data_IF_091848282761
#
_entry.id   IF_091848282761
#
_cell.length_a   1.000
_cell.length_b   1.000
_cell.length_c   1.000
_cell.angle_alpha   90.00
_cell.angle_beta   90.00
_cell.angle_gamma   90.00
#
_symmetry.space_group_name_H-M   'P 1'
#
loop_
_entity.id
_entity.type
_entity.pdbx_description
1 polymer ?
#
# COMPACT_ATOMS: atom_id res chain seq x y z
N UNK A 1 17.08 6.89 -10.82
CA UNK A 1 17.81 7.47 -9.54
C UNK A 1 17.02 6.81 -8.07
N UNK A 2 17.92 6.57 -7.19
CA UNK A 2 17.87 6.41 -6.13
C UNK A 2 16.97 7.89 -5.24
N UNK A 3 16.16 8.13 -5.58
CA UNK A 3 15.48 9.37 -4.56
C UNK A 3 14.94 8.65 -3.02
N UNK A 4 15.76 9.27 -2.37
CA UNK A 4 16.05 9.19 -1.01
C UNK A 4 14.98 10.12 0.05
N UNK A 5 13.78 10.17 0.24
CA UNK A 5 13.28 10.80 1.25
C UNK A 5 13.91 10.57 2.80
N UNK A 6 14.28 12.00 3.91
CA UNK A 6 14.73 11.72 4.67
C UNK A 6 13.76 12.54 5.87
N UNK A 7 13.27 11.88 6.92
CA UNK A 7 12.09 12.53 8.24
C UNK A 7 13.24 12.85 9.03
N UNK A 8 13.11 14.12 9.69
CA UNK A 8 13.54 14.21 11.30
C UNK A 8 12.49 13.38 12.15
N UNK A 9 12.97 12.52 12.85
CA UNK A 9 12.34 12.43 13.71
C UNK A 9 12.10 13.81 15.41
N UNK A 10 10.94 14.07 15.32
CA UNK A 10 11.00 15.78 16.10
C UNK A 10 10.61 15.30 17.57
N UNK A 11 10.86 14.79 18.49
CA UNK A 11 10.96 14.57 20.07
C UNK A 11 10.32 13.35 20.47
N UNK A 12 9.17 12.44 19.75
CA UNK A 12 9.02 11.32 20.31
C UNK A 12 9.55 10.27 19.45
N UNK A 13 9.47 8.79 20.17
CA UNK A 13 10.07 8.02 20.18
C UNK A 13 9.64 7.04 19.14
N UNK A 14 8.56 6.93 18.20
CA UNK A 14 7.82 6.64 17.08
C UNK A 14 7.45 7.77 16.23
N UNK A 15 7.23 7.10 15.02
CA UNK A 15 6.71 7.14 14.06
C UNK A 15 5.22 7.02 13.24
N UNK A 16 4.08 7.63 13.24
CA UNK A 16 3.03 7.33 12.42
C UNK A 16 2.85 7.21 11.55
N UNK A 17 2.31 6.11 11.09
CA UNK A 17 2.01 5.98 9.26
C UNK A 17 0.62 5.97 8.94
N UNK A 18 0.31 6.36 7.64
CA UNK A 18 -0.82 6.64 7.32
C UNK A 18 -0.72 5.43 6.03
N UNK A 19 -1.14 4.19 6.04
CA UNK A 19 -1.25 3.41 4.27
C UNK A 19 -3.28 3.66 4.08
N UNK A 20 -3.07 4.28 2.93
CA UNK A 20 -4.04 4.60 2.04
C UNK A 20 -3.64 3.10 0.74
N UNK A 21 -4.70 2.47 0.25
CA UNK A 21 -3.98 1.48 -0.52
C UNK A 21 -5.44 1.13 -1.49
N UNK A 22 -5.39 0.90 -2.83
CA UNK A 22 -6.72 0.37 -3.48
C UNK A 22 -7.51 1.05 -4.00
N UNK A 23 -7.36 2.38 -4.11
CA UNK A 23 -8.01 3.80 -4.27
C UNK A 23 -9.16 2.99 -5.16
N UNK A 24 -8.42 3.02 -6.60
CA UNK A 24 -9.24 2.51 -8.09
C UNK A 24 -9.80 3.82 -8.59
N UNK A 25 -9.47 4.70 -8.23
CA UNK A 25 -9.73 5.88 -9.31
C UNK A 25 -10.09 6.10 -10.38
N UNK A 26 -10.80 6.80 -11.03
CA UNK A 26 -11.08 7.17 -11.93
C UNK A 26 -11.05 8.40 -12.51
N UNK A 27 -10.82 8.59 -14.08
CA UNK A 27 -10.86 10.13 -14.82
C UNK A 27 -12.46 11.26 -14.37
N UNK A 28 -13.71 10.30 -14.02
CA UNK A 28 -14.89 10.80 -14.14
C UNK A 28 -15.12 10.79 -12.46
N UNK A 29 -15.11 11.63 -11.39
CA UNK A 29 -15.77 11.76 -10.33
C UNK A 29 -16.66 10.62 -9.93
N UNK A 30 -17.61 10.22 -10.62
CA UNK A 30 -18.87 10.04 -10.44
C UNK A 30 -19.04 8.25 -10.95
N UNK A 31 -17.87 8.12 -11.24
CA UNK A 31 -17.59 6.31 -11.91
C UNK A 31 -17.03 5.69 -11.04
N UNK A 32 -17.46 4.70 -11.02
CA UNK A 32 -18.03 3.26 -9.83
C UNK A 32 -17.44 2.17 -10.35
N UNK A 33 -16.68 1.30 -9.16
CA UNK A 33 -16.30 -0.01 -9.18
C UNK A 33 -17.10 -1.30 -8.54
N UNK A 34 -17.73 -1.90 -9.46
CA UNK A 34 -18.93 -2.82 -9.39
C UNK A 34 -19.69 -2.50 -8.06
N UNK A 35 -20.33 -1.59 -8.80
CA UNK A 35 -21.02 -0.26 -7.73
C UNK A 35 -20.98 0.45 -6.63
N UNK A 36 -19.65 0.48 -6.61
CA UNK A 36 -18.97 1.72 -5.77
C UNK A 36 -18.61 3.03 -6.17
N UNK A 37 -18.74 3.93 -5.52
CA UNK A 37 -18.67 4.89 -6.68
C UNK A 37 -17.23 5.31 -5.30
N UNK A 38 -15.84 4.95 -6.51
CA UNK A 38 -14.60 4.96 -5.44
C UNK A 38 -14.15 6.39 -5.30
N UNK A 39 -14.70 7.79 -5.84
CA UNK A 39 -13.98 8.69 -5.39
C UNK A 39 -14.82 9.41 -3.66
N UNK A 40 -16.43 9.05 -4.17
CA UNK A 40 -16.80 9.13 -2.84
C UNK A 40 -16.83 8.43 -1.73
N UNK A 41 -15.94 7.34 -1.88
CA UNK A 41 -15.74 6.14 -0.58
C UNK A 41 -14.41 6.89 -0.29
N UNK A 42 -13.53 7.16 -1.36
CA UNK A 42 -11.91 7.49 -1.02
C UNK A 42 -12.06 9.07 -0.22
N UNK A 43 -13.15 10.02 -0.49
CA UNK A 43 -13.38 11.16 0.37
C UNK A 43 -13.80 10.94 2.07
N UNK A 44 -15.06 9.51 2.08
CA UNK A 44 -15.54 9.60 2.76
C UNK A 44 -14.26 8.85 4.12
N UNK A 45 -13.68 7.89 3.91
CA UNK A 45 -12.19 7.44 4.24
C UNK A 45 -11.59 8.68 4.90
N UNK A 46 -11.11 9.65 3.49
CA UNK A 46 -10.56 10.87 4.04
C UNK A 46 -10.97 11.71 5.56
N UNK A 47 -12.30 11.90 4.94
CA UNK A 47 -12.83 12.62 5.96
C UNK A 47 -13.01 11.76 7.45
N UNK A 48 -13.22 10.43 7.88
CA UNK A 48 -12.95 9.74 8.90
C UNK A 48 -11.31 10.02 9.78
N UNK A 49 -10.61 10.05 8.61
CA UNK A 49 -8.99 9.89 8.92
C UNK A 49 -9.01 11.56 9.52
N UNK A 50 -9.58 12.85 9.07
CA UNK A 50 -8.74 14.57 8.71
C UNK A 50 -8.89 14.97 10.54
N UNK A 51 -9.91 13.97 11.19
CA UNK A 51 -9.22 15.07 12.23
C UNK A 51 -8.41 14.66 13.21
N UNK A 52 -7.81 13.62 12.64
CA UNK A 52 -6.00 12.70 13.14
C UNK A 52 -5.10 13.28 12.06
N UNK A 53 -5.31 13.92 11.00
CA UNK A 53 -4.40 14.38 10.02
C UNK A 53 -2.85 15.31 10.65
N UNK A 54 -3.09 15.72 11.33
CA UNK A 54 -1.54 16.21 11.97
C UNK A 54 -0.80 15.23 12.93
N UNK A 55 -1.15 13.97 13.04
CA UNK A 55 -0.76 12.86 13.81
C UNK A 55 0.34 12.18 13.20
N UNK A 56 0.10 12.18 11.73
CA UNK A 56 1.02 11.48 10.76
C UNK A 56 2.33 11.77 9.99
N UNK A 57 3.24 11.58 10.43
CA UNK A 57 4.26 11.79 9.74
C UNK A 57 4.71 11.25 8.56
N UNK A 58 4.30 10.26 7.84
CA UNK A 58 4.04 9.82 6.16
C UNK A 58 2.94 9.32 6.16
N UNK A 59 2.62 9.39 4.77
CA UNK A 59 1.71 8.58 3.79
C UNK A 59 2.33 8.03 3.46
N UNK A 60 1.88 6.62 2.91
CA UNK A 60 2.10 5.11 1.92
C UNK A 60 1.08 5.03 1.55
N UNK A 61 1.02 5.02 -0.30
CA UNK A 61 0.07 4.64 -0.72
C UNK A 61 0.78 3.07 -1.71
N UNK A 62 0.00 1.86 -1.30
CA UNK A 62 0.50 0.75 -1.49
C UNK A 62 -0.13 0.38 -3.10
N UNK A 63 -0.43 1.03 -4.06
CA UNK A 63 -0.61 0.71 -5.93
C UNK A 63 -2.33 0.43 -5.88
N UNK A 64 -2.38 0.87 -6.47
CA UNK A 64 -3.73 0.63 -7.51
C UNK A 64 -4.61 1.56 -7.32
N UNK A 65 -4.00 2.93 -7.33
CA UNK A 65 -4.43 4.36 -7.04
C UNK A 65 -5.37 4.63 -8.30
N UNK A 66 -5.83 4.15 -9.35
CA UNK A 66 -6.19 4.03 -10.87
C UNK A 66 -7.01 3.13 -11.24
N UNK A 67 -8.17 2.93 -11.25
CA UNK A 67 -8.53 2.00 -12.20
C UNK A 67 -8.38 2.14 -13.87
N UNK A 68 -8.77 3.10 -14.30
CA UNK A 68 -8.47 3.22 -15.61
C UNK A 68 -7.43 4.02 -16.15
N UNK A 69 -6.50 4.14 -15.45
CA UNK A 69 -4.87 4.35 -15.93
C UNK A 69 -4.76 5.74 -16.04
N UNK A 70 -6.16 7.05 -15.90
CA UNK A 70 -5.91 8.12 -16.63
C UNK A 70 -4.96 8.81 -15.52
N UNK A 71 -4.37 9.56 -16.00
CA UNK A 71 -3.40 11.17 -15.23
C UNK A 71 -4.43 11.62 -14.13
N UNK A 72 -6.10 12.07 -14.84
CA UNK A 72 -7.17 12.81 -13.81
C UNK A 72 -7.26 11.64 -12.71
N UNK A 73 -7.34 10.33 -12.87
CA UNK A 73 -7.59 9.30 -11.44
C UNK A 73 -6.48 9.52 -10.83
N UNK A 74 -5.31 9.92 -10.93
CA UNK A 74 -3.70 10.02 -10.14
C UNK A 74 -3.76 11.81 -9.52
N UNK A 75 -4.24 12.41 -10.28
CA UNK A 75 -4.49 14.33 -9.58
C UNK A 75 -5.69 13.68 -8.37
N UNK A 76 -6.51 13.32 -8.89
CA UNK A 76 -7.87 12.67 -7.77
C UNK A 76 -7.26 12.57 -6.80
N UNK A 77 -6.04 11.73 -6.85
CA UNK A 77 -5.95 10.91 -5.45
C UNK A 77 -4.96 12.18 -4.51
N UNK A 78 -4.25 12.60 -5.03
CA UNK A 78 -3.38 13.94 -5.16
C UNK A 78 -4.22 14.92 -4.20
N UNK A 79 -5.18 14.87 -5.28
CA UNK A 79 -6.27 16.67 -4.28
C UNK A 79 -6.70 15.93 -3.31
N UNK A 80 -7.25 14.33 -2.80
CA UNK A 80 -7.43 13.99 -1.82
C UNK A 80 -6.28 13.90 -0.31
N UNK A 81 -5.48 13.66 -0.66
CA UNK A 81 -4.39 13.79 0.25
C UNK A 81 -3.74 15.03 0.57
N UNK A 82 -3.91 16.64 -0.25
CA UNK A 82 -3.65 17.95 -0.32
C UNK A 82 -3.27 18.62 1.25
N UNK A 83 -4.62 18.07 1.93
CA UNK A 83 -5.04 18.91 3.53
C UNK A 83 -3.91 18.25 4.21
N UNK A 84 -3.15 16.92 3.72
CA UNK A 84 -2.67 16.36 4.65
C UNK A 84 -1.47 16.77 5.08
N UNK A 85 -0.32 17.70 6.06
CA UNK A 85 0.73 17.80 6.11
C UNK A 85 1.75 16.53 5.74
N UNK A 86 1.62 15.75 6.09
CA UNK A 86 2.31 14.39 6.08
C UNK A 86 2.93 14.54 4.14
N UNK A 87 4.13 14.17 4.43
CA UNK A 87 5.16 13.51 2.76
C UNK A 87 4.07 12.41 2.38
N UNK A 88 4.08 12.45 1.26
CA UNK A 88 3.36 10.80 0.74
C UNK A 88 4.45 10.28 -0.06
N UNK A 89 4.34 9.18 0.55
CA UNK A 89 5.58 7.96 -0.92
C UNK A 89 4.72 6.71 -1.51
N UNK A 90 4.53 6.39 -2.50
CA UNK A 90 4.01 5.50 -3.25
C UNK A 90 5.12 4.65 -4.27
N UNK A 91 3.99 3.76 -4.63
CA UNK A 91 4.37 2.26 -5.29
C UNK A 91 3.30 2.23 -6.36
N UNK A 92 3.32 1.56 -7.55
CA UNK A 92 2.66 1.01 -8.29
C UNK A 92 2.02 -0.75 -8.02
N UNK A 93 0.59 -0.68 -8.27
CA UNK A 93 -0.42 -1.48 -8.43
C UNK A 93 0.06 -2.51 -10.15
N UNK A 94 -0.79 -3.45 -9.61
CA UNK A 94 -1.52 -4.22 -11.06
C UNK A 94 -2.38 -3.27 -12.08
N UNK A 95 -3.18 -2.57 -11.73
CA UNK A 95 -3.88 -1.49 -12.37
C UNK A 95 -3.49 -0.25 -12.58
N UNK A 96 -2.10 0.48 -12.53
CA UNK A 96 -1.34 1.46 -12.21
C UNK A 96 -0.89 1.44 -13.61
N UNK A 97 -0.82 2.91 -14.48
CA UNK A 97 -0.05 3.42 -15.48
C UNK A 97 1.36 3.67 -15.00
N UNK A 98 2.36 3.41 -14.90
CA UNK A 98 3.61 3.90 -14.15
C UNK A 98 4.02 5.43 -15.06
N UNK A 99 3.54 5.83 -16.08
CA UNK A 99 4.18 6.67 -16.91
C UNK A 99 3.07 7.84 -16.60
N UNK A 100 1.75 7.81 -16.67
CA UNK A 100 0.95 8.80 -16.02
C UNK A 100 1.07 8.85 -14.36
N UNK A 101 1.19 7.82 -13.67
CA UNK A 101 1.36 7.79 -12.35
C UNK A 101 2.67 8.38 -11.73
N UNK A 102 3.62 8.59 -12.38
CA UNK A 102 4.49 9.12 -12.01
C UNK A 102 4.26 11.03 -12.48
N UNK A 103 4.30 11.05 -13.49
CA UNK A 103 3.99 12.68 -14.21
C UNK A 103 2.83 12.97 -13.25
N UNK A 104 1.66 12.66 -13.13
CA UNK A 104 0.36 13.30 -11.87
C UNK A 104 0.94 13.44 -10.88
N UNK A 105 1.75 12.19 -10.12
CA UNK A 105 2.31 12.53 -8.69
C UNK A 105 3.27 13.75 -8.55
N UNK A 106 4.27 13.65 -9.44
CA UNK A 106 5.30 14.65 -9.32
C UNK A 106 4.71 15.72 -9.17
N UNK A 107 4.07 16.17 -10.77
CA UNK A 107 3.24 17.58 -10.55
C UNK A 107 3.08 18.29 -9.02
N UNK A 108 1.94 16.90 -8.68
CA UNK A 108 1.52 17.50 -7.62
C UNK A 108 1.95 17.33 -6.45
N UNK A 109 3.70 17.41 -6.82
CA UNK A 109 4.66 17.40 -5.43
C UNK A 109 4.78 15.79 -4.72
N UNK A 110 4.41 15.12 -4.94
CA UNK A 110 4.34 13.89 -4.36
C UNK A 110 5.81 13.11 -4.35
N UNK A 111 6.84 12.88 -3.58
CA UNK A 111 7.66 12.25 -3.75
C UNK A 111 8.07 10.98 -4.60
N UNK A 112 8.58 10.60 -5.46
CA UNK A 112 8.86 9.56 -5.95
C UNK A 112 10.15 8.22 -5.35
N UNK A 113 10.24 9.11 -4.05
CA UNK A 113 10.99 7.92 -3.38
C UNK A 113 10.83 6.87 -3.31
N UNK A 114 11.83 6.00 -3.19
CA UNK A 114 11.40 4.58 -2.93
C UNK A 114 12.40 3.92 -1.99
N UNK A 115 13.28 4.79 -1.10
CA UNK A 115 14.10 4.41 0.31
C UNK A 115 13.32 6.17 1.22
N UNK A 116 13.01 5.25 2.43
CA UNK A 116 12.68 6.80 3.22
C UNK A 116 13.68 6.19 4.56
N UNK A 117 14.25 7.13 5.10
CA UNK A 117 14.73 7.16 6.08
C UNK A 117 14.02 8.24 7.23
N UNK A 118 14.11 7.67 8.28
CA UNK A 118 12.62 7.89 9.38
C UNK A 118 13.67 8.16 10.93
N UNK A 119 14.72 8.98 11.17
CA UNK A 119 15.64 9.32 12.37
C UNK A 119 16.76 8.61 12.04
N UNK A 120 17.00 8.51 12.86
CA UNK A 120 18.59 7.09 12.66
C UNK A 120 18.37 5.44 12.85
N UNK A 121 16.76 5.66 13.30
CA UNK A 121 16.55 3.60 13.61
C UNK A 121 15.82 3.34 12.55
N UNK A 122 14.70 3.97 11.47
CA UNK A 122 14.27 3.47 10.63
C UNK A 122 14.69 3.64 9.13
N UNK A 123 14.02 2.66 8.26
CA UNK A 123 13.82 2.36 6.63
C UNK A 123 13.03 2.00 6.33
N UNK A 124 12.19 2.55 5.34
CA UNK A 124 11.09 2.10 4.32
C UNK A 124 11.35 2.07 2.59
N UNK A 125 11.70 0.61 2.87
CA UNK A 125 11.98 0.59 0.90
C UNK A 125 10.34 0.14 0.86
N UNK A 126 10.29 1.04 -0.55
CA UNK A 126 9.22 0.53 -1.36
C UNK A 126 9.84 -0.36 -2.92
N UNK A 127 9.19 -1.68 -2.82
CA UNK A 127 9.25 -2.36 -4.10
C UNK A 127 8.26 -2.42 -5.30
N UNK A 128 8.82 -2.18 -6.57
CA UNK A 128 8.24 -1.84 -7.45
C UNK A 128 7.61 -3.78 -7.81
N UNK A 129 6.25 -4.57 -7.62
CA UNK A 129 6.45 -5.64 -7.93
C UNK A 129 4.82 -5.75 -8.99
N UNK A 130 4.91 -4.27 -10.02
CA UNK A 130 4.45 -4.45 -11.10
C UNK A 130 4.77 -5.09 -12.57
N UNK A 131 3.95 -6.51 -12.90
CA UNK A 131 4.43 -6.65 -14.24
C UNK A 131 2.92 -5.86 -14.91
N UNK A 132 3.60 -4.96 -16.06
CA UNK A 132 2.39 -4.40 -16.83
C UNK A 132 1.95 -5.51 -17.75
N UNK A 133 0.35 -5.14 -17.77
CA UNK A 133 -0.81 -5.58 -18.48
C UNK A 133 -1.06 -7.13 -17.72
N UNK A 134 -0.56 -7.73 -16.35
CA UNK A 134 -0.72 -8.88 -15.68
C UNK A 134 -1.30 -8.76 -14.12
N UNK A 135 -2.33 -9.59 -14.01
CA UNK A 135 -2.74 -8.80 -11.93
C UNK A 135 -1.63 -9.48 -11.36
N UNK A 136 -0.77 -10.40 -11.49
CA UNK A 136 0.08 -11.20 -10.21
C UNK A 136 1.29 -10.08 -10.37
N UNK A 137 2.22 -10.29 -9.74
CA UNK A 137 3.23 -9.68 -9.52
C UNK A 137 4.88 -10.59 -9.39
N UNK A 138 5.96 -9.30 -9.96
CA UNK A 138 6.90 -9.95 -9.77
C UNK A 138 8.25 -9.03 -9.69
N UNK A 139 8.91 -9.20 -8.74
CA UNK A 139 10.23 -8.30 -8.67
C UNK A 139 11.24 -8.47 -9.67
N UNK A 140 11.34 -7.89 -10.27
CA UNK A 140 12.76 -7.88 -11.09
C UNK A 140 13.73 -8.52 -10.82
N UNK A 141 15.01 -9.16 -11.48
CA UNK A 141 16.28 -9.41 -10.76
C UNK A 141 16.47 -7.75 -10.54
N UNK A 142 16.85 -6.85 -11.47
CA UNK A 142 17.36 -5.53 -10.65
C UNK A 142 16.29 -5.11 -9.08
N UNK A 143 15.06 -5.60 -8.93
CA UNK A 143 14.64 -4.84 -7.50
C UNK A 143 15.50 -6.17 -6.55
N UNK A 144 15.35 -7.01 -7.12
CA UNK A 144 16.23 -7.90 -5.55
C UNK A 144 17.29 -7.35 -5.48
N UNK A 145 18.76 -7.01 -6.59
CA UNK A 145 19.65 -6.54 -6.30
C UNK A 145 19.68 -4.92 -5.68
N UNK A 146 18.87 -4.43 -5.73
CA UNK A 146 18.84 -3.12 -5.29
C UNK A 146 18.44 -3.12 -3.66
N UNK A 147 17.29 -4.19 -3.49
CA UNK A 147 16.79 -4.32 -2.28
C UNK A 147 17.93 -5.21 -1.71
N UNK A 148 18.39 -5.94 -1.53
CA UNK A 148 20.07 -6.30 -1.38
C UNK A 148 21.16 -5.48 -1.06
N UNK A 149 21.36 -5.10 -1.59
CA UNK A 149 22.37 -3.62 -1.38
C UNK A 149 21.67 -2.33 -0.53
N UNK A 150 20.33 -2.37 -0.91
CA UNK A 150 19.73 -1.44 0.15
C UNK A 150 19.95 -1.88 1.62
N UNK A 151 19.79 -2.71 2.02
CA UNK A 151 19.63 -3.59 3.10
C UNK A 151 20.96 -3.48 3.65
N UNK A 152 21.88 -3.68 2.63
CA UNK A 152 23.19 -3.74 3.20
C UNK A 152 24.12 -2.56 3.38
N UNK A 153 23.80 -1.88 2.98
CA UNK A 153 24.07 -0.05 3.04
C UNK A 153 23.60 0.54 4.54
N UNK A 154 22.32 0.07 5.40
CA UNK A 154 22.13 0.36 6.32
C UNK A 154 21.85 -1.20 7.44
N UNK A 155 22.29 -1.54 7.59
CA UNK A 155 21.88 -3.42 8.59
C UNK A 155 21.64 -2.73 9.41
N UNK A 156 22.00 -1.41 10.32
CA UNK A 156 21.70 -1.01 11.68
C UNK A 156 19.61 -0.51 12.27
N UNK A 157 19.70 -0.15 10.30
CA UNK A 157 18.42 0.48 10.74
C UNK A 157 17.03 -1.06 10.59
N UNK A 158 16.24 -0.69 11.42
CA UNK A 158 15.12 -1.30 11.62
C UNK A 158 14.16 -1.60 10.20
N UNK A 159 13.79 -2.01 9.58
CA UNK A 159 13.22 -2.20 7.78
C UNK A 159 11.58 -2.50 7.66
N UNK A 160 10.78 -1.79 7.38
CA UNK A 160 9.70 -1.94 6.98
C UNK A 160 9.48 -1.95 5.39
N UNK A 161 9.71 -2.84 4.88
CA UNK A 161 9.19 -3.08 3.40
C UNK A 161 7.96 -3.56 2.97
N UNK A 162 7.52 -2.00 1.74
CA UNK A 162 6.50 -2.12 0.59
C UNK A 162 6.40 -2.57 -0.25
N UNK A 163 4.91 -3.29 -0.75
CA UNK A 163 5.08 -4.17 -1.70
C UNK A 163 3.12 -3.69 -2.19
N UNK A 164 3.18 -4.05 -3.65
CA UNK A 164 1.63 -4.17 -3.59
C UNK A 164 1.28 -5.48 -3.84
N UNK A 165 1.96 -6.68 -4.27
CA UNK A 165 0.86 -7.86 -4.34
C UNK A 165 1.59 -8.76 -3.42
N UNK A 166 1.12 -9.34 -2.34
CA UNK A 166 0.97 -10.60 -1.31
C UNK A 166 2.06 -11.77 -1.71
N UNK A 167 3.12 -11.61 -0.95
CA UNK A 167 3.73 -12.72 -0.91
C UNK A 167 3.58 -14.26 -0.75
N UNK A 168 2.66 -13.99 0.38
CA UNK A 168 2.03 -15.21 1.17
C UNK A 168 0.41 -15.30 0.97
N UNK A 169 0.17 -16.13 0.63
CA UNK A 169 -1.28 -16.40 0.46
C UNK A 169 -2.31 -16.10 1.05
N UNK A 170 -3.28 -15.45 0.77
CA UNK A 170 -4.63 -15.06 1.21
C UNK A 170 -5.39 -15.68 1.69
N UNK A 171 -5.50 -17.28 1.28
CA UNK A 171 -6.66 -18.04 1.46
C UNK A 171 -7.48 -18.22 0.73
N UNK A 172 -7.55 -17.25 -0.72
CA UNK A 172 -8.57 -16.91 -1.30
C UNK A 172 -8.38 -17.49 -2.73
N UNK A 173 -8.40 -18.72 -2.96
CA UNK A 173 -7.78 -19.32 -4.32
C UNK A 173 -7.88 -18.67 -5.62
N UNK A 174 -8.80 -17.80 -5.59
CA UNK A 174 -8.66 -16.76 -6.99
C UNK A 174 -7.65 -15.83 -7.12
N UNK A 175 -7.99 -15.11 -5.86
CA UNK A 175 -7.03 -13.63 -5.65
C UNK A 175 -5.44 -14.57 -5.40
N UNK A 176 -5.42 -15.67 -5.03
CA UNK A 176 -3.84 -15.85 -5.03
C UNK A 176 -2.84 -16.42 -5.86
N UNK A 177 -4.08 -17.06 -6.93
CA UNK A 177 -2.98 -16.71 -8.70
C UNK A 177 -3.05 -15.58 -9.03
N UNK A 178 -2.97 -14.13 -7.93
CA UNK A 178 -2.23 -13.14 -8.35
C UNK A 178 -1.29 -12.59 -7.76
N UNK A 179 -0.80 -13.32 -7.07
CA UNK A 179 0.35 -13.28 -6.08
C UNK A 179 1.44 -12.66 -6.52
N UNK A 180 2.61 -12.46 -5.73
CA UNK A 180 3.68 -12.53 -6.19
C UNK A 180 3.99 -13.94 -6.04
N UNK A 181 5.13 -13.66 -7.74
CA UNK A 181 5.29 -14.88 -8.30
C UNK A 181 6.32 -15.49 -7.58
N UNK A 182 7.39 -14.57 -7.29
CA UNK A 182 8.95 -14.89 -7.05
C UNK A 182 9.23 -14.68 -5.52
N UNK A 183 8.01 -14.81 -4.80
CA UNK A 183 8.64 -14.90 -3.16
C UNK A 183 9.35 -15.71 -2.69
N UNK A 184 9.34 -16.23 -2.88
CA UNK A 184 10.72 -17.21 -3.21
C UNK A 184 12.29 -16.65 -3.03
N UNK A 185 12.19 -16.02 -4.30
CA UNK A 185 13.65 -15.42 -4.21
C UNK A 185 13.49 -14.05 -3.67
N UNK A 186 12.76 -13.29 -3.46
CA UNK A 186 12.30 -12.76 -2.05
C UNK A 186 12.86 -12.95 -0.62
N UNK A 187 12.25 -14.08 -0.04
CA UNK A 187 12.35 -14.55 0.94
C UNK A 187 13.99 -14.86 0.57
N UNK A 188 14.64 -15.81 0.02
CA UNK A 188 16.07 -15.87 -0.04
C UNK A 188 16.98 -14.35 0.41
N UNK A 189 16.65 -13.61 -0.71
CA UNK A 189 17.02 -12.24 -0.47
C UNK A 189 17.15 -11.72 0.83
N UNK A 190 15.71 -11.30 1.76
CA UNK A 190 15.20 -11.18 3.07
C UNK A 190 16.19 -12.61 4.22
N UNK A 191 16.59 -13.57 4.12
CA UNK A 191 16.95 -14.76 4.97
C UNK A 191 18.69 -14.24 4.98
N UNK A 192 18.85 -13.04 4.19
CA UNK A 192 20.51 -13.01 4.66
C UNK A 192 20.02 -11.32 5.72
N UNK A 193 19.27 -10.77 5.83
CA UNK A 193 19.12 -9.69 6.61
C UNK A 193 18.15 -9.90 8.13
N UNK A 194 17.90 -10.58 9.02
CA UNK A 194 17.33 -10.82 9.93
C UNK A 194 16.72 -9.17 10.36
N UNK A 195 17.15 -8.34 10.17
CA UNK A 195 16.58 -7.01 11.03
C UNK A 195 15.38 -6.62 10.07
N UNK A 196 14.73 -7.64 9.07
CA UNK A 196 13.77 -6.77 8.33
C UNK A 196 12.55 -7.83 9.01
N UNK A 197 11.86 -7.15 9.57
CA UNK A 197 10.97 -8.08 10.47
C UNK A 197 9.37 -7.87 9.60
N UNK A 198 8.99 -7.15 9.14
CA UNK A 198 7.77 -6.59 8.53
C UNK A 198 7.57 -6.06 7.14
N UNK A 199 6.83 -6.65 6.83
CA UNK A 199 5.98 -6.42 4.96
C UNK A 199 4.79 -6.04 5.64
N UNK A 200 4.84 -5.32 4.44
CA UNK A 200 3.35 -4.29 4.52
C UNK A 200 2.75 -4.29 2.84
N UNK A 201 1.41 -4.49 2.66
CA UNK A 201 0.88 -4.80 1.13
C UNK A 201 -0.53 -4.27 1.09
N UNK A 202 -0.86 -4.07 -0.19
CA UNK A 202 -2.45 -3.98 -0.98
C UNK A 202 -2.69 -4.78 -1.59
N UNK A 203 -3.67 -5.03 -2.67
CA UNK A 203 -3.86 -5.96 -3.32
C UNK A 203 -4.97 -6.91 -3.33
N UNK A 204 -4.90 -7.20 -2.21
CA UNK A 204 -6.48 -8.33 -1.79
C UNK A 204 -7.22 -7.45 -1.23
N UNK A 205 -7.23 -6.57 -1.27
CA UNK A 205 -8.59 -5.56 -0.25
C UNK A 205 -9.07 -6.23 1.36
N UNK A 206 -8.41 -6.83 1.93
CA UNK A 206 -8.86 -7.68 3.09
C UNK A 206 -7.65 -7.00 4.15
N UNK A 207 -8.27 -6.88 5.50
CA UNK A 207 -7.21 -7.19 6.03
C UNK A 207 -6.48 -8.13 6.58
N UNK A 208 -5.24 -8.63 6.80
CA UNK A 208 -4.05 -9.87 6.77
C UNK A 208 -3.16 -9.58 7.87
N UNK A 209 -2.87 -10.15 8.73
CA UNK A 209 -1.91 -10.14 9.76
C UNK A 209 -1.37 -11.70 10.31
N UNK A 210 -0.46 -12.42 9.31
CA UNK A 210 0.16 -13.61 9.21
C UNK A 210 1.45 -13.28 9.37
N UNK A 211 2.32 -14.38 10.02
CA UNK A 211 3.84 -14.53 9.69
C UNK A 211 4.03 -15.44 8.70
N UNK A 212 5.16 -15.08 8.32
CA UNK A 212 5.82 -15.45 6.57
C UNK A 212 7.35 -15.56 7.09
N UNK A 213 7.67 -16.58 7.47
CA UNK A 213 9.46 -17.50 7.84
C UNK A 213 9.96 -16.41 8.88
N UNK A 214 9.30 -16.24 10.12
CA UNK A 214 9.56 -15.06 11.56
C UNK A 214 9.50 -13.96 11.03
N UNK A 215 8.87 -13.17 9.86
CA UNK A 215 8.66 -11.54 9.42
C UNK A 215 7.16 -11.30 9.71
N UNK A 216 6.58 -10.55 10.26
CA UNK A 216 5.14 -10.32 10.31
C UNK A 216 4.67 -9.93 8.75
N UNK A 217 3.47 -10.28 8.15
CA UNK A 217 3.22 -9.78 6.72
C UNK A 217 2.14 -9.14 7.22
N UNK A 218 1.55 -7.96 6.55
CA UNK A 218 0.51 -7.14 6.64
C UNK A 218 0.10 -6.91 5.22
N UNK A 219 -1.28 -7.10 5.37
CA UNK A 219 -1.81 -6.45 3.95
C UNK A 219 -3.33 -5.42 4.73
N UNK A 220 -3.45 -5.03 4.07
CA UNK A 220 -5.02 -3.41 4.29
C UNK A 220 -6.45 -3.53 3.86
N UNK A 221 -7.10 -3.36 4.29
CA UNK A 221 -8.50 -3.02 3.22
C UNK A 221 -8.34 -1.92 2.53
N UNK A 222 -9.24 -2.39 1.39
CA UNK A 222 -9.22 -1.12 0.27
C UNK A 222 -9.89 0.28 0.73
N UNK A 223 -9.78 0.96 -0.06
CA UNK A 223 -10.43 2.24 -0.03
C UNK A 223 -11.97 2.73 -0.26
N UNK A 224 -12.49 1.20 -1.60
CA UNK A 224 -13.35 1.11 -2.20
C UNK A 224 -13.88 0.13 -1.71
N UNK A 225 -14.11 -1.14 -2.42
CA UNK A 225 -14.50 -2.66 -2.80
C UNK A 225 -13.86 -3.31 -1.74
N UNK A 226 -14.03 -4.69 -1.08
CA UNK A 226 -13.63 -5.47 -0.38
C UNK A 226 -13.84 -6.81 -0.86
N UNK A 227 -13.13 -7.71 -0.86
CA UNK A 227 -12.90 -9.40 -1.50
C UNK A 227 -12.97 -10.32 0.16
N UNK A 228 -14.04 -11.13 -0.61
CA UNK A 228 -14.72 -12.20 0.89
C UNK A 228 -13.11 -12.56 0.92
N UNK A 229 -12.69 -12.87 2.31
CA UNK A 229 -11.86 -13.99 2.73
C UNK A 229 -12.33 -15.66 2.17
N UNK A 230 -11.08 -16.43 2.28
CA UNK A 230 -11.18 -18.02 2.31
C UNK A 230 -12.48 -18.07 1.43
N UNK A 231 -12.60 -17.48 0.05
CA UNK A 231 -13.34 -17.99 -1.37
C UNK A 231 -12.55 -18.30 -2.22
N UNK A 232 -13.03 -19.25 -2.89
CA UNK A 232 -12.72 -20.29 -4.12
C UNK A 232 -12.84 -19.21 -5.02
N UNK A 233 -14.04 -18.55 -5.65
CA UNK A 233 -14.20 -17.45 -6.67
C UNK A 233 -14.14 -16.14 -6.22
N UNK A 234 -14.30 -15.68 -7.06
CA UNK A 234 -14.07 -14.09 -7.14
C UNK A 234 -16.00 -13.99 -6.24
N UNK A 235 -15.68 -12.78 -5.09
CA UNK A 235 -16.61 -13.03 -4.04
C UNK A 235 -16.34 -11.47 -3.61
N UNK A 236 -17.54 -10.60 -3.51
CA UNK A 236 -17.16 -9.41 -2.72
C UNK A 236 -17.60 -9.40 -1.37
N UNK A 237 -16.94 -8.82 -0.39
CA UNK A 237 -17.57 -8.75 0.98
C UNK A 237 -17.98 -7.60 1.38
N UNK A 238 -19.24 -7.21 2.02
CA UNK A 238 -20.20 -6.20 2.59
C UNK A 238 -19.75 -5.11 3.62
N UNK A 239 -18.49 -5.87 4.21
CA UNK A 239 -17.50 -4.82 4.92
C UNK A 239 -17.18 -3.84 4.62
N UNK A 240 -17.36 -2.15 5.18
CA UNK A 240 -16.96 -1.14 4.98
C UNK A 240 -15.56 -0.81 4.38
N UNK A 241 -15.47 0.05 3.53
CA UNK A 241 -14.18 0.45 3.01
C UNK A 241 -12.71 0.86 4.13
N UNK A 242 -11.69 0.83 4.09
CA UNK A 242 -10.93 0.78 5.45
C UNK A 242 -9.33 1.84 4.83
N UNK A 243 -8.95 1.70 5.67
CA UNK A 243 -7.13 1.99 5.97
C UNK A 243 -6.28 1.22 7.35
N UNK A 244 -5.39 1.58 7.06
CA UNK A 244 -4.48 1.04 7.82
C UNK A 244 -3.59 2.00 9.07
N UNK A 245 -3.43 2.49 10.09
CA UNK A 245 -2.61 3.23 10.99
C UNK A 245 -1.07 2.17 11.42
N UNK A 246 0.18 2.90 11.24
CA UNK A 246 1.17 1.89 12.10
C UNK A 246 2.18 3.37 12.80
N UNK A 247 2.41 2.51 14.14
CA UNK A 247 3.23 3.05 14.95
C UNK A 247 4.58 2.32 14.73
N UNK A 248 5.44 3.08 14.64
CA UNK A 248 6.88 2.26 14.55
C UNK A 248 8.01 2.80 16.03
N UNK A 249 8.25 2.41 16.55
CA UNK A 249 9.18 2.15 17.40
C UNK A 249 10.25 2.37 17.69
N UNK A 250 10.92 2.82 18.52
CA UNK A 250 12.75 3.16 18.55
C UNK A 250 13.43 1.85 18.40
N UNK A 251 12.47 0.77 19.27
CA UNK A 251 12.99 -0.39 19.67
C UNK A 251 13.16 -1.44 18.57
N UNK A 252 12.58 -0.69 17.74
CA UNK A 252 12.30 -1.44 16.08
C UNK A 252 11.09 -2.72 16.41
N UNK A 253 9.99 -2.39 17.12
CA UNK A 253 8.37 -2.63 17.34
C UNK A 253 7.51 -1.91 16.48
N UNK A 254 6.68 -2.82 16.10
CA UNK A 254 5.63 -2.22 14.90
C UNK A 254 4.21 -2.24 16.01
N UNK A 255 3.75 -1.29 15.82
CA UNK A 255 1.96 -1.30 16.43
C UNK A 255 0.83 -1.30 15.43
N UNK A 256 0.00 -1.64 14.90
CA UNK A 256 -0.99 -1.25 13.56
C UNK A 256 -2.40 -1.33 13.79
N UNK A 257 -3.25 -0.92 13.60
CA UNK A 257 -4.44 -1.14 13.58
C UNK A 257 -4.88 -0.51 12.06
N UNK A 258 -6.44 -1.49 11.55
CA UNK A 258 -7.26 -1.47 10.67
C UNK A 258 -8.18 -0.62 11.43
N UNK A 259 -8.92 0.55 10.16
CA UNK A 259 -9.76 0.93 10.55
C UNK A 259 -10.29 0.77 9.34
N UNK A 260 -12.26 1.31 9.73
CA UNK A 260 -13.04 1.00 8.67
C UNK A 260 -14.04 2.44 8.61
N UNK A 261 -14.77 2.49 7.53
CA UNK A 261 -16.01 3.09 8.26
C UNK A 261 -16.66 2.81 8.93
N UNK A 262 -17.60 3.75 9.35
CA UNK A 262 -18.65 3.19 10.13
C UNK A 262 -19.98 3.52 9.67
N UNK A 263 -20.08 3.66 8.24
CA UNK A 263 -21.49 3.36 8.06
C UNK A 263 -21.35 2.17 6.66
N UNK A 264 -22.45 2.34 6.18
CA UNK A 264 -22.59 1.39 4.71
C UNK A 264 -23.50 1.92 3.66
N UNK A 265 -22.91 2.90 3.37
CA UNK A 265 -23.23 3.60 2.32
C UNK A 265 -22.64 3.02 0.99
N UNK A 266 -20.96 2.53 1.27
CA UNK A 266 -20.73 1.99 0.48
C UNK A 266 -20.53 0.55 -0.25
N UNK A 267 -21.79 -0.13 -0.28
CA UNK A 267 -22.02 -1.78 -1.01
C UNK A 267 -21.94 -1.58 -1.97
N UNK A 268 -21.24 -3.56 -2.67
CA UNK A 268 -20.49 -3.51 -4.09
C UNK A 268 -21.62 -4.10 -4.19
N UNK A 269 -22.13 -4.32 -5.82
CA UNK A 269 -22.54 -5.27 -6.39
C UNK A 269 -22.90 -6.57 -6.27
N UNK A 270 -22.87 -7.14 -5.04
CA UNK A 270 -22.72 -8.68 -5.09
C UNK A 270 -22.63 -9.65 -5.90
N UNK A 271 -23.45 -9.65 -7.53
CA UNK A 271 -23.64 -10.32 -8.01
C UNK A 271 -23.01 -10.07 -9.45
N UNK A 272 -21.71 -9.16 -9.03
CA UNK A 272 -20.46 -9.05 -10.47
C UNK A 272 -19.79 -10.68 -9.97
N UNK A 273 -19.48 -10.85 -11.28
CA UNK A 273 -18.47 -11.91 -11.05
C UNK A 273 -16.35 -12.00 -11.24
N UNK A 274 -15.94 -10.81 -11.81
CA UNK A 274 -15.07 -10.23 -11.76
C UNK A 274 -14.41 -8.74 -12.23
N UNK A 275 -13.56 -8.01 -12.26
CA UNK A 275 -13.53 -6.61 -12.42
C UNK A 275 -12.42 -6.52 -13.43
#
# INVERSE_FOLDING_TARGET
MDSLLTLPLAGEARVRILQITDTHLFAQKHEALLGVNTWESYQAVLEAIRPHQHEFDLIVATGDLAQDQSSAAYQHFAEGIASFRAPCVWLPGNHDFQPAMYSALQDAGISPAKRVFIGEQWQILLLDSQVFGVPHGELSEFQLEWLERKLADAPERHTLLLLHHHPLPAGCSWLDQHSLRNAGELDTVLAKFPHVKYLLCGHIHQELDLDWNGRRLLATPSTCVQFKPHCSNFTLDTIAPGWRTLELHADGTLTTEVHRLADTRFQPDTASEGY
#
